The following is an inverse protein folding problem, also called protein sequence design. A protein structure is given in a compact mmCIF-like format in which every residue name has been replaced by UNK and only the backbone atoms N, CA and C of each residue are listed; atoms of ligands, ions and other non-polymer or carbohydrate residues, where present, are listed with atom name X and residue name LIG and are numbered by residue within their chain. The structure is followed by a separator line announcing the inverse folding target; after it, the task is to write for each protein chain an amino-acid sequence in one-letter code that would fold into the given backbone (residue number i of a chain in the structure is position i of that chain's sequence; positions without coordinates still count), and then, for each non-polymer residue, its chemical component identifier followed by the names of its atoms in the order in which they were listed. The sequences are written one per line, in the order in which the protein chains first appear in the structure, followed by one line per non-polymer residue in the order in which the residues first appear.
data_IF_310769685775
#
_entry.id   IF_310769685775
#
_cell.length_a   1.000
_cell.length_b   1.000
_cell.length_c   1.000
_cell.angle_alpha   90.00
_cell.angle_beta   90.00
_cell.angle_gamma   90.00
#
_symmetry.space_group_name_H-M   'P 1'
#
loop_
_entity.id
_entity.type
_entity.pdbx_description
1 polymer ?
#
# COMPACT_ATOMS: atom_id res chain seq x y z
N UNK A 1 26.56 9.26 11.10
CA UNK A 1 25.83 9.48 11.91
C UNK A 1 24.18 10.18 11.05
N UNK A 2 24.09 11.24 11.08
CA UNK A 2 23.15 11.78 10.38
C UNK A 2 22.61 11.32 8.86
N UNK A 3 24.11 11.39 8.22
CA UNK A 3 23.79 10.80 6.95
C UNK A 3 23.46 9.24 6.99
N UNK A 4 23.75 8.56 7.69
CA UNK A 4 23.43 7.21 7.79
C UNK A 4 21.75 6.84 8.00
N UNK A 5 21.31 7.68 8.99
CA UNK A 5 20.54 7.58 9.73
C UNK A 5 19.20 8.09 8.40
N UNK A 6 19.29 9.44 7.65
CA UNK A 6 18.99 9.93 6.22
C UNK A 6 18.39 8.54 4.89
N UNK A 7 19.61 8.32 4.88
CA UNK A 7 19.79 7.00 4.08
C UNK A 7 19.07 5.87 4.93
N UNK A 8 19.24 5.39 5.76
CA UNK A 8 17.79 4.60 6.36
C UNK A 8 16.60 4.88 6.28
N UNK A 9 16.31 5.87 6.61
CA UNK A 9 15.18 6.17 6.26
C UNK A 9 14.25 6.17 5.24
N UNK A 10 15.16 7.07 3.92
CA UNK A 10 15.07 6.94 2.52
C UNK A 10 14.57 5.80 1.76
N UNK A 11 15.52 4.71 2.57
CA UNK A 11 15.52 3.37 1.84
C UNK A 11 14.49 2.32 2.44
N UNK A 12 13.78 2.84 3.75
CA UNK A 12 12.80 1.95 4.39
C UNK A 12 11.48 2.98 3.48
N UNK A 13 11.64 4.14 3.55
CA UNK A 13 10.59 4.42 2.60
C UNK A 13 10.39 3.68 0.90
N UNK A 14 11.25 4.08 0.44
CA UNK A 14 11.95 3.63 -0.89
C UNK A 14 11.16 1.66 -0.45
N UNK A 15 11.28 1.23 0.21
CA UNK A 15 11.39 0.12 0.66
C UNK A 15 9.71 -0.47 0.69
N UNK A 16 8.58 0.32 0.90
CA UNK A 16 7.56 0.67 1.69
C UNK A 16 6.95 1.00 0.05
N UNK A 17 7.08 2.00 -0.31
CA UNK A 17 6.52 2.53 -1.94
C UNK A 17 6.58 1.84 -3.31
N UNK A 18 7.97 0.93 -2.93
CA UNK A 18 7.87 -0.08 -4.15
C UNK A 18 7.16 -1.57 -3.94
N UNK A 19 7.17 -1.83 -2.92
CA UNK A 19 6.44 -2.98 -2.45
C UNK A 19 4.66 -2.67 -2.35
N UNK A 20 4.64 -1.30 -1.79
CA UNK A 20 3.11 -0.95 -2.78
C UNK A 20 3.03 -0.81 -4.15
N UNK A 21 4.10 -0.70 -4.82
CA UNK A 21 3.69 -0.61 -6.33
C UNK A 21 3.47 -1.73 -6.56
N UNK A 22 4.35 -3.12 -6.45
CA UNK A 22 4.45 -4.02 -6.78
C UNK A 22 3.05 -5.23 -6.68
N UNK A 23 2.65 -4.87 -4.93
CA UNK A 23 1.08 -4.45 -4.66
C UNK A 23 -0.34 -4.75 -5.87
N UNK A 24 0.36 -2.70 -5.91
CA UNK A 24 -0.46 -2.38 -7.05
C UNK A 24 -0.72 -2.70 -8.59
N UNK A 25 0.65 -3.38 -8.86
CA UNK A 25 1.05 -4.02 -10.55
C UNK A 25 -0.02 -5.35 -10.29
N UNK A 26 0.17 -6.24 -8.95
CA UNK A 26 -0.68 -7.22 -9.58
C UNK A 26 -2.16 -7.28 -9.49
N UNK A 27 -2.81 -6.81 -8.39
CA UNK A 27 -3.73 -5.82 -8.30
C UNK A 27 -4.11 -5.12 -10.26
N UNK A 28 -3.56 -4.88 -10.60
CA UNK A 28 -3.54 -4.16 -11.90
C UNK A 28 -3.79 -5.24 -12.77
N UNK A 29 -2.90 -6.45 -13.22
CA UNK A 29 -2.95 -7.31 -13.93
C UNK A 29 -3.93 -8.07 -13.57
N UNK A 30 -4.28 -8.51 -12.16
CA UNK A 30 -5.58 -9.17 -12.28
C UNK A 30 -7.10 -9.07 -12.88
N UNK A 31 -7.11 -7.27 -12.52
CA UNK A 31 -8.16 -6.39 -13.09
C UNK A 31 -8.18 -6.74 -14.76
N UNK A 32 -7.00 -6.43 -15.29
CA UNK A 32 -6.63 -6.56 -16.91
C UNK A 32 -7.42 -8.07 -17.32
N UNK A 33 -6.94 -9.13 -16.49
CA UNK A 33 -7.40 -10.71 -16.63
C UNK A 33 -9.27 -10.71 -16.65
N UNK A 34 -9.52 -9.91 -16.01
CA UNK A 34 -10.94 -9.79 -15.78
C UNK A 34 -11.51 -8.89 -16.70
N UNK A 35 -11.05 -7.92 -17.17
CA UNK A 35 -11.79 -7.27 -17.76
C UNK A 35 -11.67 -7.78 -19.50
N UNK A 36 -10.59 -8.78 -19.54
CA UNK A 36 -10.63 -9.44 -21.25
C UNK A 36 -11.48 -10.76 -21.02
N UNK A 37 -11.65 -11.13 -20.03
CA UNK A 37 -13.22 -12.23 -20.26
C UNK A 37 -14.51 -11.80 -19.97
N UNK A 38 -14.54 -10.16 -19.26
CA UNK A 38 -15.90 -9.85 -19.47
C UNK A 38 -16.23 -9.36 -20.97
N UNK A 39 -17.48 -9.23 -21.76
CA UNK A 39 -18.02 -8.92 -22.98
C UNK A 39 -18.59 -7.71 -22.80
N UNK A 40 -17.83 -6.17 -22.83
CA UNK A 40 -18.52 -5.33 -22.92
C UNK A 40 -17.44 -4.10 -23.26
N UNK A 41 -18.36 -2.79 -23.36
CA UNK A 41 -17.59 -1.69 -23.62
C UNK A 41 -16.53 -1.08 -22.60
N UNK A 42 -15.50 -0.90 -22.65
CA UNK A 42 -14.84 -0.61 -21.72
C UNK A 42 -15.04 1.03 -21.22
N UNK A 43 -15.34 1.44 -20.66
CA UNK A 43 -15.81 2.90 -19.99
C UNK A 43 -14.30 3.16 -19.54
N UNK A 44 -13.63 4.17 -20.11
CA UNK A 44 -11.97 4.73 -19.63
C UNK A 44 -12.10 4.94 -18.09
N UNK A 45 -13.21 5.92 -18.33
CA UNK A 45 -13.15 7.17 -16.83
C UNK A 45 -13.78 5.92 -15.99
N UNK A 46 -14.45 4.45 -15.72
CA UNK A 46 -14.35 3.99 -14.86
C UNK A 46 -13.39 3.57 -14.34
N UNK A 47 -12.84 2.45 -15.47
CA UNK A 47 -11.72 2.05 -15.41
C UNK A 47 -10.71 2.61 -14.57
N UNK A 48 -10.33 4.05 -15.03
CA UNK A 48 -9.28 4.86 -14.19
C UNK A 48 -9.72 4.89 -12.99
N UNK A 49 -10.92 4.91 -12.57
CA UNK A 49 -11.19 5.51 -11.36
C UNK A 49 -11.55 4.22 -10.50
N UNK A 50 -11.07 2.94 -10.60
CA UNK A 50 -10.82 1.62 -10.14
C UNK A 50 -9.45 1.39 -10.08
N UNK A 51 -8.90 1.87 -10.96
CA UNK A 51 -7.53 1.65 -11.06
C UNK A 51 -6.73 2.53 -9.93
N UNK A 52 -7.37 4.06 -9.82
CA UNK A 52 -7.24 4.59 -8.79
C UNK A 52 -7.31 4.60 -7.34
N UNK A 53 -8.62 3.55 -7.14
CA UNK A 53 -8.76 3.38 -5.42
C UNK A 53 -7.73 1.78 -5.57
N UNK A 54 -8.06 1.13 -6.37
CA UNK A 54 -7.02 -0.22 -5.98
C UNK A 54 -5.40 0.69 -5.99
N UNK A 55 -4.88 1.76 -6.68
CA UNK A 55 -3.73 2.41 -6.52
C UNK A 55 -3.82 2.70 -4.46
N UNK A 56 -4.51 3.58 -4.24
CA UNK A 56 -4.87 3.58 -2.72
C UNK A 56 -4.89 2.55 -1.52
N UNK A 57 -5.51 1.57 -2.42
CA UNK A 57 -6.12 0.37 -1.44
C UNK A 57 -4.07 -0.63 -1.32
N UNK A 58 -3.57 -0.75 -2.21
CA UNK A 58 -2.42 -0.97 -2.61
C UNK A 58 -1.33 -0.91 -1.45
N UNK A 59 -1.60 0.62 -1.29
CA UNK A 59 -0.43 1.48 -0.04
C UNK A 59 -1.11 1.01 1.13
N UNK A 60 -2.71 1.18 1.27
CA UNK A 60 -3.42 0.72 2.36
C UNK A 60 -2.54 -0.84 2.85
N UNK A 61 -2.93 -1.58 2.32
CA UNK A 61 -2.41 -3.19 2.52
C UNK A 61 -1.14 -3.25 2.75
N UNK A 62 -0.12 -2.46 2.12
CA UNK A 62 1.51 -2.45 2.59
C UNK A 62 1.54 -2.00 3.56
N UNK A 63 0.85 -0.82 3.94
CA UNK A 63 1.25 -0.13 5.13
C UNK A 63 0.81 -0.67 6.33
N UNK A 64 -0.52 -1.87 6.22
CA UNK A 64 -1.04 -2.69 7.53
C UNK A 64 -0.45 -3.86 7.55
N UNK A 65 0.42 -4.20 6.30
CA UNK A 65 1.18 -5.41 6.31
C UNK A 65 2.18 -5.46 6.96
N UNK A 66 2.93 -4.25 6.43
CA UNK A 66 4.72 -3.92 7.10
C UNK A 66 4.36 -3.82 8.56
N UNK A 67 3.28 -3.05 9.45
CA UNK A 67 3.10 -3.33 10.40
C UNK A 67 3.64 -4.92 10.89
N UNK A 68 2.69 -5.82 10.57
CA UNK A 68 3.07 -7.32 11.41
C UNK A 68 4.20 -7.30 10.53
N UNK A 69 4.69 -7.41 8.93
CA UNK A 69 5.89 -7.92 9.06
C UNK A 69 7.22 -7.61 9.41
N UNK A 70 7.25 -6.29 9.39
CA UNK A 70 8.88 -5.91 10.01
C UNK A 70 9.44 -6.84 11.69
N UNK A 71 8.16 -6.54 12.51
CA UNK A 71 8.67 -6.81 13.84
C UNK A 71 9.00 -8.38 13.56
N UNK A 72 8.57 -9.59 12.65
CA UNK A 72 8.38 -10.39 12.26
C UNK A 72 10.06 -10.86 11.34
N UNK A 73 10.33 -9.54 10.51
CA UNK A 73 11.66 -9.65 9.76
C UNK A 73 13.08 -9.15 10.96
N UNK A 74 12.63 -8.52 11.51
CA UNK A 74 13.45 -7.88 12.98
C UNK A 74 14.11 -9.02 13.99
N UNK A 75 12.76 -10.17 14.02
CA UNK A 75 13.50 -11.19 14.98
C UNK A 75 14.39 -12.07 14.03
N UNK A 76 14.29 -11.90 12.89
CA UNK A 76 15.84 -12.70 11.72
C UNK A 76 16.82 -12.10 11.15
N UNK A 77 16.76 -10.80 11.58
CA UNK A 77 17.36 -9.32 11.21
C UNK A 77 19.08 -9.68 11.91
N UNK A 78 19.89 -9.90 11.75
CA UNK A 78 21.81 -9.12 12.15
C UNK A 78 21.04 -7.82 12.33
N UNK A 79 22.33 -7.29 13.62
CA UNK A 79 22.07 -6.43 14.44
C UNK A 79 22.22 -5.26 13.71
N UNK A 80 23.27 -5.28 12.42
CA UNK A 80 23.08 -3.67 11.27
C UNK A 80 21.89 -3.59 10.60
N UNK A 81 21.08 -4.55 10.41
CA UNK A 81 19.74 -4.78 9.66
C UNK A 81 18.63 -4.25 10.92
N UNK A 82 18.92 -4.40 11.95
CA UNK A 82 17.62 -3.68 12.97
C UNK A 82 17.20 -2.51 12.55
N UNK A 83 18.23 -1.65 12.79
CA UNK A 83 18.28 -0.21 12.35
C UNK A 83 17.05 0.11 11.33
N UNK A 84 17.58 -0.30 9.62
CA UNK A 84 16.45 -0.66 9.34
C UNK A 84 14.94 -0.84 9.33
N UNK A 85 14.67 -2.10 9.92
CA UNK A 85 13.31 -2.29 10.07
C UNK A 85 12.61 -1.66 11.13
N UNK A 86 13.45 -0.50 12.29
CA UNK A 86 12.93 -0.48 13.30
C UNK A 86 12.36 0.77 12.22
N UNK A 87 12.84 1.39 11.19
CA UNK A 87 12.41 2.84 10.93
C UNK A 87 11.60 2.39 9.60
N UNK A 88 11.44 1.37 9.10
CA UNK A 88 10.05 0.41 7.79
C UNK A 88 8.90 0.15 9.00
N UNK A 89 8.92 0.02 10.47
CA UNK A 89 8.10 -0.32 11.09
C UNK A 89 7.32 1.06 11.82
N UNK A 90 8.50 2.14 11.68
CA UNK A 90 7.54 3.52 12.50
C UNK A 90 7.22 4.12 10.92
N UNK A 91 7.96 4.36 9.74
CA UNK A 91 6.88 4.49 8.66
C UNK A 91 5.60 3.59 8.23
N UNK A 92 5.60 2.69 8.62
CA UNK A 92 4.30 1.66 8.38
C UNK A 92 3.09 2.36 9.46
N UNK A 93 3.58 2.40 10.42
CA UNK A 93 2.56 2.99 11.47
C UNK A 93 2.34 4.40 11.16
N UNK A 94 2.73 5.13 10.64
CA UNK A 94 2.88 6.79 10.61
C UNK A 94 1.62 7.05 9.12
N UNK A 95 2.21 5.75 7.62
CA UNK A 95 1.43 5.82 6.95
C UNK A 95 -0.09 5.03 7.28
N UNK A 96 0.04 4.10 7.98
CA UNK A 96 -1.04 3.00 8.44
C UNK A 96 -2.49 4.59 8.99
N UNK A 97 -1.46 5.53 10.30
CA UNK A 97 -2.29 6.48 10.31
C UNK A 97 -2.98 7.21 9.72
N UNK A 98 -2.07 7.66 8.24
CA UNK A 98 -2.59 8.46 7.55
C UNK A 98 -3.64 7.77 6.39
N UNK A 99 -3.34 6.90 6.05
CA UNK A 99 -4.41 6.18 5.48
C UNK A 99 -5.82 6.00 6.20
N UNK A 100 -5.91 5.25 7.42
CA UNK A 100 -6.89 5.61 8.47
C UNK A 100 -7.63 7.05 8.76
N UNK A 101 -6.68 8.15 8.42
CA UNK A 101 -7.31 9.92 8.70
C UNK A 101 -8.11 9.49 6.97
N UNK A 102 -7.61 9.21 5.82
CA UNK A 102 -8.09 9.66 4.54
C UNK A 102 -9.55 8.79 4.24
N UNK A 103 -9.39 7.70 5.29
CA UNK A 103 -10.55 6.37 5.16
C UNK A 103 -11.99 7.38 6.03
N UNK A 104 -11.19 7.54 6.67
CA UNK A 104 -12.32 8.75 8.01
C UNK A 104 -13.19 9.80 6.65
N UNK A 105 -11.68 10.67 6.22
CA UNK A 105 -11.85 11.79 5.44
C UNK A 105 -13.27 11.07 4.71
N UNK A 106 -12.96 10.28 3.85
CA UNK A 106 -13.34 10.04 2.55
C UNK A 106 -14.58 8.96 2.62
N UNK A 107 -15.39 8.68 3.87
CA UNK A 107 -16.21 8.08 4.18
C UNK A 107 -16.06 6.06 4.20
N UNK A 108 -14.72 5.84 3.59
CA UNK A 108 -14.39 4.60 3.64
C UNK A 108 -13.79 4.73 2.05
N UNK A 109 -12.86 3.96 1.81
CA UNK A 109 -12.54 3.46 0.01
C UNK A 109 -13.15 2.13 -0.46
N UNK A 110 -14.36 1.56 0.85
CA UNK A 110 -15.25 0.48 0.29
C UNK A 110 -16.57 1.31 0.11
N UNK A 111 -16.54 0.48 -1.71
CA UNK A 111 -17.91 0.29 -1.62
C UNK A 111 -18.92 0.64 -0.96
N UNK A 112 -19.75 1.63 -0.74
CA UNK A 112 -20.99 1.99 -0.20
C UNK A 112 -21.81 1.29 -1.54
N UNK A 113 -22.35 0.16 -1.25
CA UNK A 113 -22.80 -0.57 -1.76
C UNK A 113 -24.19 0.70 -2.10
N UNK A 114 -24.53 0.73 -3.68
CA UNK A 114 -26.00 1.32 -3.46
C UNK A 114 -27.18 0.38 -2.93
N UNK A 115 -27.65 1.16 -2.23
CA UNK A 115 -28.70 1.15 -1.26
C UNK A 115 -29.79 1.21 -2.23
N UNK A 116 -30.10 0.47 -3.03
CA UNK A 116 -31.32 -0.05 -3.92
C UNK A 116 -32.46 0.52 -3.27
N UNK A 117 -32.78 1.90 -3.57
CA UNK A 117 -34.17 2.48 -3.33
C UNK A 117 -34.23 2.84 -4.36
#
# INVERSE_FOLDING_TARGET
MFGDFFTELVAAFATLVVAGFVIWMACIVFLFFKELFTPGDIQVRKYLYRVWKMFLFSFEITAYGAVVVAPYLMKKAEEDEVTRYIMILILAILFSALFLYIRFQTGGFGFRRRRRD
#
